data_IF_400067423398
#
_entry.id   IF_400067423398
#
_cell.length_a   1.000
_cell.length_b   1.000
_cell.length_c   1.000
_cell.angle_alpha   90.00
_cell.angle_beta   90.00
_cell.angle_gamma   90.00
#
_symmetry.space_group_name_H-M   'P 1'
#
loop_
_entity.id
_entity.type
_entity.pdbx_description
1 polymer ?
#
# COMPACT_ATOMS: atom_id res chain seq x y z
N UNK A 1 -3.42 -27.56 -27.57
CA UNK A 1 -3.41 -26.31 -26.66
C UNK A 1 -3.43 -27.18 -24.96
N UNK A 2 -2.56 -26.66 -24.33
CA UNK A 2 -2.84 -27.44 -23.07
C UNK A 2 -3.47 -26.48 -22.15
N UNK A 3 -4.59 -26.74 -21.57
CA UNK A 3 -5.43 -25.54 -20.54
C UNK A 3 -4.40 -26.03 -18.88
N UNK A 4 -3.36 -25.16 -19.36
CA UNK A 4 -2.75 -24.69 -18.18
C UNK A 4 -3.49 -23.85 -17.60
N UNK A 5 -3.88 -24.33 -16.38
CA UNK A 5 -4.44 -22.58 -15.20
C UNK A 5 -3.25 -21.83 -14.97
N UNK A 6 -3.59 -20.70 -15.05
CA UNK A 6 -2.84 -19.68 -14.68
C UNK A 6 -2.36 -19.88 -13.05
N UNK A 7 -1.34 -19.54 -13.03
CA UNK A 7 -0.83 -19.62 -11.56
C UNK A 7 -0.30 -18.56 -11.04
N UNK A 8 -0.94 -17.67 -10.19
CA UNK A 8 -1.03 -16.03 -9.10
C UNK A 8 -0.79 -16.53 -7.84
N UNK A 9 0.40 -15.98 -7.15
CA UNK A 9 0.94 -15.71 -6.15
C UNK A 9 -0.56 -15.86 -5.22
N UNK A 10 -0.79 -16.77 -4.21
CA UNK A 10 -1.79 -16.88 -3.53
C UNK A 10 -1.07 -16.59 -1.92
N UNK A 11 -1.23 -15.66 -1.48
CA UNK A 11 -1.05 -15.20 -0.32
C UNK A 11 -2.26 -15.65 0.97
N UNK A 12 -2.18 -15.83 2.28
CA UNK A 12 -3.10 -16.23 2.94
C UNK A 12 -3.03 -15.86 4.56
N UNK A 13 -3.61 -14.89 5.37
CA UNK A 13 -3.67 -15.03 6.48
C UNK A 13 -5.70 -16.13 6.72
N UNK A 14 -6.40 -15.19 7.88
CA UNK A 14 -7.32 -16.24 7.18
C UNK A 14 -8.40 -15.96 5.78
N UNK A 15 -7.96 -14.83 5.53
CA UNK A 15 -8.70 -14.41 4.22
C UNK A 15 -7.31 -14.49 3.33
N UNK A 16 -8.21 -15.32 1.79
CA UNK A 16 -6.83 -15.43 0.76
C UNK A 16 -6.55 -14.19 0.17
N UNK A 17 -5.63 -13.50 -0.03
CA UNK A 17 -5.17 -12.92 -0.78
C UNK A 17 -4.66 -13.47 -2.59
N UNK A 18 -5.09 -13.29 -3.57
CA UNK A 18 -4.88 -13.79 -4.70
C UNK A 18 -4.07 -12.56 -5.68
N UNK A 19 -3.24 -12.32 -6.20
CA UNK A 19 -2.32 -11.67 -6.79
C UNK A 19 -2.82 -11.59 -8.39
N UNK A 20 -4.05 -11.38 -8.96
CA UNK A 20 -3.94 -11.35 -10.46
C UNK A 20 -3.59 -10.26 -11.02
N UNK A 21 -3.59 -10.31 -12.35
CA UNK A 21 -3.50 -9.07 -13.65
C UNK A 21 -4.64 -7.93 -13.37
N UNK A 22 -5.75 -8.22 -12.82
CA UNK A 22 -6.36 -7.27 -12.87
C UNK A 22 -6.43 -6.54 -11.28
N UNK A 23 -5.56 -7.19 -10.42
CA UNK A 23 -4.79 -6.27 -9.22
C UNK A 23 -4.28 -4.31 -9.09
N UNK A 24 -4.43 -3.96 -9.55
CA UNK A 24 -3.71 -2.99 -10.10
C UNK A 24 -2.36 -2.58 -8.55
N UNK A 25 -2.68 -2.96 -7.61
CA UNK A 25 -1.34 -2.60 -6.75
C UNK A 25 -2.00 -2.97 -5.37
N UNK A 26 -0.91 -3.91 -4.71
CA UNK A 26 -1.04 -4.66 -3.52
C UNK A 26 -0.19 -3.73 -2.22
N UNK A 27 -1.07 -3.06 -1.40
CA UNK A 27 -0.20 -1.90 -0.41
C UNK A 27 -0.09 -2.82 0.81
N UNK A 28 1.19 -2.91 1.29
CA UNK A 28 2.05 -3.77 2.42
C UNK A 28 2.07 -2.79 2.89
N UNK A 29 1.49 -2.50 4.44
CA UNK A 29 1.59 -1.61 5.65
C UNK A 29 2.98 -1.66 6.31
N UNK A 30 3.93 -0.68 5.98
CA UNK A 30 4.90 -0.14 6.89
C UNK A 30 4.88 0.72 8.57
N UNK A 31 3.75 0.15 9.12
CA UNK A 31 3.70 1.08 10.19
C UNK A 31 4.16 -0.33 11.85
N UNK A 32 3.95 -1.77 11.47
CA UNK A 32 4.57 -2.25 11.77
C UNK A 32 5.95 -2.52 12.12
N UNK A 33 6.66 -1.38 11.72
CA UNK A 33 8.19 -2.01 11.16
C UNK A 33 8.89 -0.91 12.46
N UNK A 34 9.86 -1.36 13.42
CA UNK A 34 10.82 -0.41 14.48
C UNK A 34 11.43 0.20 13.90
N UNK A 35 12.07 0.17 12.56
CA UNK A 35 13.02 1.10 12.11
C UNK A 35 12.19 2.05 11.15
N UNK A 36 11.04 1.87 10.47
CA UNK A 36 10.49 2.68 10.10
C UNK A 36 9.06 3.39 10.91
N UNK A 37 8.97 3.12 12.24
CA UNK A 37 7.93 3.78 12.61
C UNK A 37 8.17 4.05 14.27
N UNK A 38 8.51 5.40 14.35
CA UNK A 38 9.47 5.93 16.20
C UNK A 38 8.23 5.61 16.76
N UNK A 39 6.91 5.54 16.34
CA UNK A 39 5.50 5.41 17.72
C UNK A 39 5.92 3.45 17.58
N UNK A 40 5.44 2.86 17.18
CA UNK A 40 5.49 1.62 16.82
C UNK A 40 7.25 0.99 17.85
N UNK A 41 7.95 1.20 17.10
CA UNK A 41 9.37 1.34 18.31
C UNK A 41 9.46 1.39 19.36
N UNK A 42 8.76 2.94 20.06
CA UNK A 42 8.55 3.05 21.25
C UNK A 42 7.61 2.08 22.46
N UNK A 43 6.20 1.79 21.58
CA UNK A 43 5.52 0.78 22.14
C UNK A 43 6.41 -0.16 22.51
N UNK A 44 6.98 -1.03 21.28
CA UNK A 44 7.89 -2.47 21.20
C UNK A 44 8.95 -2.50 22.43
N UNK A 45 9.95 -1.13 22.76
CA UNK A 45 10.37 -0.62 23.60
C UNK A 45 10.07 -1.02 25.28
N UNK A 46 8.83 -0.35 25.05
CA UNK A 46 8.29 -0.15 26.36
C UNK A 46 7.47 -1.60 26.48
N UNK A 47 7.36 -2.40 26.14
CA UNK A 47 6.44 -3.62 26.49
C UNK A 47 5.22 -3.57 26.20
N UNK A 48 4.54 -2.24 25.73
CA UNK A 48 3.20 -1.89 25.88
C UNK A 48 2.75 -3.08 24.32
N UNK A 49 2.54 -3.87 24.03
CA UNK A 49 2.02 -4.83 23.32
C UNK A 49 0.58 -4.50 22.76
N UNK A 50 -0.33 -4.79 23.68
CA UNK A 50 -1.61 -3.89 23.40
C UNK A 50 -2.09 -2.88 21.89
N UNK A 51 -0.94 -2.10 22.30
CA UNK A 51 -1.11 -0.57 21.94
C UNK A 51 -0.18 -1.18 20.74
N UNK A 52 0.79 -1.67 20.47
CA UNK A 52 0.95 -2.40 19.17
C UNK A 52 0.29 -2.81 17.89
N UNK A 53 0.00 -3.24 18.96
CA UNK A 53 -1.58 -4.15 17.98
C UNK A 53 -2.49 -3.80 17.56
N UNK A 54 -2.99 -2.24 18.25
CA UNK A 54 -4.03 -1.14 18.05
C UNK A 54 -2.73 -0.93 16.30
N UNK A 55 -1.82 -0.60 16.74
CA UNK A 55 -0.99 -0.22 15.02
C UNK A 55 -1.16 -0.82 14.45
N UNK A 56 -1.58 -2.54 14.26
CA UNK A 56 -1.56 -3.10 12.81
C UNK A 56 -2.30 -3.29 12.58
N UNK A 57 -3.79 -3.10 13.33
CA UNK A 57 -5.25 -2.92 13.04
C UNK A 57 -5.59 -1.52 12.53
N UNK A 58 -5.05 -0.22 12.97
CA UNK A 58 -5.42 0.72 12.33
C UNK A 58 -4.81 0.67 10.54
N UNK A 59 -3.69 -0.10 10.20
CA UNK A 59 -2.82 -0.44 8.77
C UNK A 59 -3.90 -1.05 8.30
N UNK A 60 -4.40 -2.14 8.37
CA UNK A 60 -5.34 -2.93 8.06
C UNK A 60 -6.74 -2.05 8.14
N UNK A 61 -7.25 -1.77 8.78
CA UNK A 61 -8.32 -0.57 8.81
C UNK A 61 -8.31 0.51 7.56
N UNK A 62 -7.18 0.82 7.52
CA UNK A 62 -6.74 1.79 6.40
C UNK A 62 -6.33 1.27 4.80
N UNK A 63 -6.57 -0.37 4.75
CA UNK A 63 -6.49 -1.09 3.42
C UNK A 63 -5.12 -1.48 2.84
N UNK A 64 -4.27 -1.51 4.07
CA UNK A 64 -3.29 -2.60 4.16
C UNK A 64 -4.13 -3.90 3.96
N UNK A 65 -3.35 -4.61 2.48
CA UNK A 65 -3.72 -6.40 2.01
C UNK A 65 -2.19 -7.22 2.77
N UNK A 66 -1.61 -6.23 3.06
CA UNK A 66 -0.47 -6.94 3.83
C UNK A 66 0.33 -6.43 4.71
N UNK A 67 0.85 -6.40 6.07
CA UNK A 67 1.47 -6.15 7.31
C UNK A 67 3.00 -6.30 7.46
N UNK A 68 3.78 -6.00 7.11
CA UNK A 68 5.19 -5.50 7.08
C UNK A 68 5.43 -5.51 9.15
N UNK A 69 5.77 -6.48 9.40
CA UNK A 69 6.10 -6.60 10.77
C UNK A 69 7.55 -7.03 11.03
N UNK A 70 8.49 -5.92 11.68
CA UNK A 70 10.10 -5.55 11.84
C UNK A 70 10.22 -5.56 12.98
N UNK A 71 11.32 -6.20 13.61
CA UNK A 71 11.57 -6.10 15.39
C UNK A 71 12.94 -5.70 14.98
N UNK A 72 13.96 -5.46 14.05
CA UNK A 72 15.21 -5.26 14.33
C UNK A 72 15.58 -3.76 14.89
N UNK A 73 15.32 -4.16 16.19
CA UNK A 73 16.08 -3.20 17.33
C UNK A 73 17.06 -3.44 18.46
N UNK A 74 17.99 -2.70 18.87
CA UNK A 74 20.11 -3.27 19.18
C UNK A 74 19.32 -3.24 20.26
N UNK A 75 18.66 -3.11 21.04
CA UNK A 75 17.95 -3.29 22.65
C UNK A 75 16.79 -4.09 22.89
N UNK A 76 16.34 -5.03 21.95
CA UNK A 76 15.73 -5.53 21.94
C UNK A 76 15.78 -7.50 21.67
N UNK A 77 15.55 -8.37 22.60
CA UNK A 77 14.95 -9.92 22.04
C UNK A 77 14.38 -9.98 20.64
N UNK A 78 14.87 -9.71 19.54
CA UNK A 78 14.05 -9.46 18.32
C UNK A 78 13.53 -10.67 17.84
N UNK A 79 13.83 -11.72 18.48
CA UNK A 79 13.76 -13.13 18.03
C UNK A 79 11.83 -13.34 19.08
N UNK A 80 12.34 -13.22 20.38
CA UNK A 80 11.53 -13.48 21.42
C UNK A 80 10.16 -12.02 21.27
N UNK A 81 10.43 -10.62 20.73
CA UNK A 81 9.39 -9.84 20.27
C UNK A 81 8.92 -10.03 18.92
N UNK A 82 9.12 -10.92 18.23
CA UNK A 82 8.57 -11.23 16.61
C UNK A 82 7.58 -12.09 17.02
N UNK A 83 7.76 -13.23 17.95
CA UNK A 83 7.10 -14.54 18.15
C UNK A 83 5.60 -14.10 18.67
N UNK A 84 5.99 -13.14 20.23
CA UNK A 84 5.09 -12.02 21.19
C UNK A 84 4.17 -11.40 20.32
N UNK A 85 4.41 -10.26 19.67
CA UNK A 85 4.22 -9.45 19.05
C UNK A 85 3.05 -10.45 17.86
N UNK A 86 3.63 -11.19 16.68
CA UNK A 86 2.92 -12.46 15.63
C UNK A 86 1.96 -13.14 16.49
N UNK A 87 1.99 -13.87 17.30
CA UNK A 87 1.04 -14.54 18.39
C UNK A 87 -0.06 -13.61 18.85
N UNK A 88 -0.17 -12.40 19.29
CA UNK A 88 -1.34 -11.22 19.46
C UNK A 88 -1.67 -10.86 18.59
N UNK A 89 -1.29 -10.84 16.84
CA UNK A 89 -2.22 -10.16 15.69
C UNK A 89 -3.32 -11.29 15.76
N UNK A 90 -2.36 -13.02 15.72
CA UNK A 90 -2.60 -14.21 15.33
C UNK A 90 -4.31 -14.19 15.84
N UNK A 91 -4.53 -14.00 17.08
CA UNK A 91 -5.88 -13.64 17.89
C UNK A 91 -6.56 -12.86 17.44
N UNK A 92 -5.98 -11.76 16.78
CA UNK A 92 -7.26 -10.76 16.98
C UNK A 92 -7.77 -11.17 14.97
N UNK A 93 -8.97 -11.30 14.76
CA UNK A 93 -9.57 -11.33 13.23
C UNK A 93 -9.21 -10.70 12.38
N UNK A 94 -9.88 -9.35 12.87
CA UNK A 94 -9.91 -8.36 11.86
C UNK A 94 -8.20 -7.62 11.76
N UNK A 95 -7.00 -8.11 12.60
CA UNK A 95 -6.25 -8.31 11.73
C UNK A 95 -5.44 -9.63 11.03
N UNK A 96 -5.53 -10.91 12.10
CA UNK A 96 -5.06 -12.26 11.15
C UNK A 96 -6.07 -12.54 9.87
N UNK A 97 -6.77 -11.52 9.53
CA UNK A 97 -7.44 -11.92 7.81
C UNK A 97 -6.73 -11.51 6.98
N UNK A 98 -5.60 -10.47 6.99
CA UNK A 98 -4.72 -10.02 5.81
C UNK A 98 -3.53 -11.21 6.12
N UNK A 99 -2.32 -11.70 4.86
CA UNK A 99 -1.49 -12.62 5.29
C UNK A 99 -0.29 -10.93 5.89
N UNK A 100 0.82 -11.74 6.39
CA UNK A 100 2.09 -10.99 6.93
C UNK A 100 3.38 -11.26 6.15
N UNK A 101 4.09 -10.03 6.01
CA UNK A 101 5.23 -10.06 5.20
C UNK A 101 6.24 -10.33 6.81
N UNK A 102 6.78 -10.81 7.09
CA UNK A 102 8.28 -10.84 8.30
C UNK A 102 9.47 -10.73 7.29
N UNK A 103 9.93 -9.80 8.04
CA UNK A 103 11.06 -8.55 7.83
C UNK A 103 11.83 -8.33 9.20
N UNK A 104 12.98 -8.84 8.54
CA UNK A 104 14.00 -8.55 9.47
C UNK A 104 15.60 -9.26 8.44
N UNK A 105 16.74 -8.29 9.25
CA UNK A 105 18.02 -8.39 8.25
C UNK A 105 18.78 -9.70 8.99
N UNK A 106 18.28 -10.69 10.13
CA UNK A 106 18.35 -11.67 10.76
C UNK A 106 17.67 -12.66 10.63
N UNK A 107 18.24 -13.99 10.00
CA UNK A 107 17.67 -14.91 9.52
C UNK A 107 16.93 -16.13 10.90
N UNK A 108 17.94 -16.08 11.66
CA UNK A 108 16.64 -16.22 13.05
C UNK A 108 15.42 -15.36 13.04
N UNK A 109 15.46 -14.58 13.44
CA UNK A 109 13.91 -13.81 13.75
C UNK A 109 13.33 -13.95 12.17
N UNK A 110 13.76 -14.37 11.09
CA UNK A 110 12.69 -14.32 10.25
C UNK A 110 12.08 -16.20 10.13
N UNK A 111 13.07 -16.93 11.18
CA UNK A 111 12.79 -18.04 11.32
C UNK A 111 11.96 -18.58 12.57
N UNK A 112 11.97 -17.37 13.24
CA UNK A 112 10.95 -17.65 14.65
C UNK A 112 9.51 -16.73 14.42
N UNK A 113 9.30 -15.48 13.29
CA UNK A 113 8.20 -15.19 12.68
C UNK A 113 7.59 -16.05 11.65
N UNK A 114 8.29 -16.71 11.50
CA UNK A 114 7.82 -17.95 10.16
C UNK A 114 6.75 -19.03 11.07
N UNK A 115 7.42 -19.16 11.77
CA UNK A 115 7.02 -20.64 12.91
C UNK A 115 5.84 -20.15 13.79
N UNK A 116 5.24 -19.02 13.55
CA UNK A 116 4.12 -17.67 14.51
C UNK A 116 2.89 -17.97 13.40
N UNK A 117 3.29 -17.88 12.19
CA UNK A 117 2.07 -17.53 10.79
C UNK A 117 1.28 -18.78 10.46
N UNK A 118 0.08 -18.47 10.37
CA UNK A 118 -1.23 -19.01 9.72
C UNK A 118 -1.20 -18.86 8.60
N UNK A 119 -1.33 -19.64 7.97
CA UNK A 119 -1.60 -19.52 6.16
C UNK A 119 -0.31 -18.94 5.77
N UNK A 120 -0.33 -18.31 4.25
CA UNK A 120 0.72 -18.17 3.19
C UNK A 120 1.13 -17.08 3.57
N UNK A 121 2.36 -16.55 4.35
CA UNK A 121 3.19 -14.92 4.58
C UNK A 121 4.30 -14.84 3.32
N UNK A 122 4.58 -14.07 3.87
CA UNK A 122 6.13 -13.11 3.14
C UNK A 122 7.09 -13.32 3.96
N UNK A 123 8.57 -13.65 3.16
CA UNK A 123 10.10 -13.45 3.58
C UNK A 123 10.29 -12.11 3.42
N UNK A 124 10.69 -11.11 4.05
CA UNK A 124 11.25 -9.52 3.38
C UNK A 124 12.68 -9.85 4.15
N UNK A 125 13.56 -9.97 3.60
CA UNK A 125 13.99 -10.29 2.21
C UNK A 125 15.46 -10.98 2.42
N UNK A 126 15.24 -12.11 1.50
CA UNK A 126 16.99 -12.83 1.55
C UNK A 126 17.71 -12.18 -0.01
N UNK A 127 18.96 -12.14 -0.17
CA UNK A 127 19.92 -11.15 -0.98
C UNK A 127 21.08 -12.19 -1.17
N UNK A 128 21.70 -11.96 -2.26
CA UNK A 128 23.01 -12.82 -2.72
C UNK A 128 24.36 -11.67 -1.80
N UNK A 129 24.07 -11.01 -0.95
CA UNK A 129 25.31 -10.21 -0.86
C UNK A 129 26.58 -10.80 0.13
N UNK A 130 25.75 -12.23 1.00
CA UNK A 130 26.78 -13.09 1.46
C UNK A 130 27.12 -14.44 0.39
N UNK A 131 26.78 -14.38 -0.64
CA UNK A 131 27.56 -15.72 -1.99
C UNK A 131 25.95 -16.30 -2.14
N UNK A 132 26.19 -17.16 -2.84
CA UNK A 132 24.55 -17.97 -3.77
C UNK A 132 24.56 -18.87 -2.69
N UNK A 133 25.57 -19.73 -2.16
CA UNK A 133 25.19 -20.62 -1.07
C UNK A 133 24.15 -20.34 0.18
N UNK A 134 24.50 -19.63 0.77
CA UNK A 134 23.87 -18.87 1.75
C UNK A 134 21.94 -18.48 1.31
N UNK A 135 22.51 -17.72 0.22
CA UNK A 135 20.78 -17.35 -0.32
C UNK A 135 20.42 -18.74 -0.44
N UNK A 136 20.93 -19.79 -1.69
CA UNK A 136 19.76 -20.68 -2.02
C UNK A 136 19.66 -21.26 -0.12
N UNK A 137 20.15 -22.12 0.60
CA UNK A 137 20.02 -21.85 1.82
C UNK A 137 19.06 -21.51 2.56
N UNK A 138 18.65 -20.15 2.23
CA UNK A 138 17.63 -19.37 2.86
C UNK A 138 16.30 -19.72 2.10
N UNK A 139 16.50 -19.56 0.66
CA UNK A 139 15.63 -19.48 -0.35
C UNK A 139 14.57 -21.24 -0.04
N UNK A 140 15.76 -22.20 0.26
CA UNK A 140 14.71 -23.31 0.45
C UNK A 140 14.40 -23.74 1.78
N UNK A 141 14.60 -22.96 3.03
CA UNK A 141 13.74 -22.47 4.25
C UNK A 141 12.98 -22.01 3.72
N UNK A 142 12.54 -20.73 3.17
CA UNK A 142 11.24 -19.95 2.76
C UNK A 142 10.03 -21.32 2.04
N UNK A 143 10.65 -21.95 1.13
CA UNK A 143 9.92 -22.58 0.07
C UNK A 143 9.59 -23.69 1.29
N UNK A 144 10.66 -24.46 2.16
CA UNK A 144 9.79 -25.17 3.52
C UNK A 144 8.72 -24.97 4.36
N UNK A 145 8.88 -23.62 4.70
CA UNK A 145 7.56 -22.63 5.22
C UNK A 145 6.36 -22.68 4.13
N UNK A 146 6.79 -22.73 2.68
CA UNK A 146 5.67 -22.57 1.91
C UNK A 146 5.62 -20.34 1.69
N UNK A 147 5.97 -19.91 2.14
CA UNK A 147 6.04 -18.64 1.96
C UNK A 147 6.32 -17.80 0.43
N UNK A 148 6.13 -17.07 0.44
CA UNK A 148 6.61 -16.11 -0.53
C UNK A 148 8.00 -15.45 -0.13
N UNK A 149 8.88 -14.64 -1.31
CA UNK A 149 9.64 -14.42 -0.62
C UNK A 149 9.96 -12.90 -1.63
N UNK A 150 10.56 -12.05 -0.85
CA UNK A 150 11.48 -10.94 -1.29
C UNK A 150 12.81 -10.66 -1.34
N UNK A 151 13.37 -11.16 -2.32
CA UNK A 151 14.57 -10.89 -3.07
C UNK A 151 15.07 -9.60 -3.38
N UNK A 152 16.44 -9.05 -2.72
CA UNK A 152 16.47 -7.55 -2.78
C UNK A 152 17.78 -7.71 -4.27
N UNK A 153 17.85 -6.55 -4.27
CA UNK A 153 18.82 -6.58 -5.78
C UNK A 153 20.73 -6.49 -4.87
N UNK A 154 20.80 -6.94 -3.87
CA UNK A 154 22.26 -6.63 -3.46
C UNK A 154 22.84 -7.99 -3.37
N UNK A 155 23.93 -7.92 -4.10
CA UNK A 155 25.02 -9.04 -4.04
C UNK A 155 26.10 -8.65 -3.54
N UNK A 156 27.34 -9.64 -3.84
CA UNK A 156 28.73 -9.47 -3.16
C UNK A 156 29.59 -8.17 -3.33
N UNK A 157 29.14 -7.60 -4.19
CA UNK A 157 29.54 -6.38 -4.54
C UNK A 157 28.97 -5.18 -3.88
N UNK A 158 27.70 -5.02 -3.54
CA UNK A 158 27.11 -4.13 -2.76
C UNK A 158 25.52 -4.31 -3.84
N UNK A 159 24.55 -3.15 -2.97
CA UNK A 159 22.93 -2.90 -3.20
C UNK A 159 23.35 -2.81 -4.66
N UNK A 160 21.81 -2.94 -5.61
CA UNK A 160 22.25 -2.18 -7.18
C UNK A 160 21.75 -0.91 -6.86
N UNK A 161 22.31 0.08 -7.47
CA UNK A 161 21.91 1.43 -7.59
C UNK A 161 21.55 2.07 -9.14
N UNK A 162 21.96 1.00 -10.39
CA UNK A 162 21.72 1.38 -11.77
C UNK A 162 20.70 0.70 -12.00
N UNK A 163 19.96 0.81 -13.06
CA UNK A 163 19.13 -0.06 -13.79
C UNK A 163 19.84 -1.38 -14.31
N UNK A 164 20.68 -1.38 -14.58
CA UNK A 164 21.67 -2.54 -15.28
C UNK A 164 22.08 -3.58 -14.18
N UNK A 165 22.45 -3.07 -13.33
CA UNK A 165 22.83 -3.80 -11.88
C UNK A 165 21.34 -4.54 -11.32
N UNK A 166 20.51 -3.41 -11.20
CA UNK A 166 19.02 -4.24 -10.89
C UNK A 166 18.42 -5.14 -11.40
N UNK A 167 18.79 -5.16 -12.85
CA UNK A 167 17.86 -6.50 -13.96
C UNK A 167 18.97 -7.49 -13.68
N UNK A 168 20.23 -6.87 -13.93
CA UNK A 168 21.53 -8.49 -13.97
C UNK A 168 21.58 -9.39 -12.19
N UNK A 169 21.31 -8.42 -11.23
CA UNK A 169 21.59 -9.24 -9.69
C UNK A 169 19.49 -9.70 -9.51
N UNK A 170 18.77 -9.58 -10.19
CA UNK A 170 17.00 -10.02 -10.00
C UNK A 170 17.37 -11.15 -10.90
N UNK A 171 17.83 -11.18 -12.35
CA UNK A 171 18.02 -11.76 -13.26
C UNK A 171 18.60 -13.26 -12.41
N UNK A 172 20.06 -13.32 -12.26
CA UNK A 172 20.38 -13.90 -11.65
C UNK A 172 20.14 -14.70 -10.49
N UNK A 173 19.50 -14.29 -9.81
CA UNK A 173 18.71 -14.59 -8.74
C UNK A 173 17.73 -15.39 -8.50
N UNK A 174 16.89 -14.98 -9.79
CA UNK A 174 15.64 -15.54 -10.53
C UNK A 174 16.08 -16.93 -11.33
N UNK A 175 17.15 -17.07 -11.96
CA UNK A 175 18.10 -18.33 -12.42
C UNK A 175 18.40 -19.35 -11.46
N UNK A 176 18.78 -18.63 -10.44
CA UNK A 176 19.36 -19.58 -8.87
C UNK A 176 18.00 -20.39 -8.45
N UNK A 177 16.97 -19.20 -8.32
CA UNK A 177 15.93 -20.09 -7.30
C UNK A 177 15.02 -20.98 -8.02
N UNK A 178 14.68 -20.71 -9.52
CA UNK A 178 13.72 -21.53 -10.17
C UNK A 178 14.85 -22.81 -11.21
N UNK A 179 15.93 -22.66 -11.32
CA UNK A 179 16.66 -23.52 -11.95
C UNK A 179 17.39 -24.87 -10.92
N UNK A 180 17.80 -24.55 -9.75
CA UNK A 180 18.46 -24.85 -8.70
C UNK A 180 17.13 -25.54 -7.11
N UNK A 181 16.01 -24.70 -7.30
CA UNK A 181 15.66 -25.15 -6.31
C UNK A 181 13.95 -25.44 -6.66
N UNK A 182 14.09 -25.03 -8.47
CA UNK A 182 12.10 -25.24 -8.42
C UNK A 182 11.09 -24.05 -7.96
N UNK A 183 11.63 -23.79 -7.20
CA UNK A 183 11.11 -22.28 -6.71
C UNK A 183 10.00 -21.56 -7.64
N UNK A 184 8.28 -21.41 -7.16
CA UNK A 184 7.63 -21.27 -7.54
C UNK A 184 7.99 -19.46 -8.43
N UNK A 185 7.80 -19.54 -9.67
CA UNK A 185 7.77 -18.09 -9.99
C UNK A 185 7.07 -16.72 -9.61
N UNK A 186 5.67 -17.36 -9.31
CA UNK A 186 4.94 -16.59 -8.79
C UNK A 186 5.04 -16.37 -7.45
N UNK A 187 5.66 -16.90 -6.64
CA UNK A 187 6.16 -16.47 -5.32
C UNK A 187 7.18 -15.30 -5.04
N UNK A 188 8.32 -15.35 -6.10
CA UNK A 188 9.22 -14.22 -6.52
C UNK A 188 8.96 -12.78 -5.91
N UNK A 189 9.22 -11.67 -5.20
CA UNK A 189 8.85 -10.91 -5.25
C UNK A 189 10.42 -9.62 -5.27
N UNK A 190 10.89 -9.40 -6.72
CA UNK A 190 11.90 -8.65 -6.71
C UNK A 190 11.39 -7.29 -5.73
N UNK A 191 12.90 -6.74 -4.83
CA UNK A 191 13.08 -5.26 -4.60
C UNK A 191 14.83 -4.75 -5.30
N UNK A 192 14.48 -4.08 -6.27
CA UNK A 192 14.97 -3.60 -7.18
C UNK A 192 16.16 -2.29 -6.41
N UNK A 193 15.72 -2.13 -5.10
CA UNK A 193 15.94 -1.17 -4.09
C UNK A 193 15.54 0.48 -4.43
N UNK A 194 15.00 0.67 -3.77
CA UNK A 194 14.58 2.06 -3.67
C UNK A 194 15.39 2.99 -3.31
N UNK A 195 16.12 3.81 -3.52
CA UNK A 195 17.16 5.15 -2.73
C UNK A 195 15.86 6.29 -2.48
N UNK A 196 17.14 7.34 -1.88
CA UNK A 196 16.68 8.59 -1.97
C UNK A 196 16.86 9.32 -3.07
N UNK A 197 16.40 10.47 -3.36
CA UNK A 197 16.22 10.95 -4.25
C UNK A 197 16.39 12.83 -3.64
N UNK A 198 16.39 13.96 -4.95
CA UNK A 198 16.27 15.20 -4.34
C UNK A 198 17.67 15.04 -2.92
N UNK A 199 18.90 14.93 -2.93
CA UNK A 199 19.76 14.70 -2.01
C UNK A 199 21.08 15.95 -1.86
N UNK A 200 20.90 15.93 -3.16
CA UNK A 200 22.39 17.60 -3.83
C UNK A 200 23.07 16.73 -4.61
N UNK A 201 23.47 15.37 -4.20
CA UNK A 201 24.41 14.35 -4.95
C UNK A 201 24.26 14.00 -6.32
N UNK A 202 24.35 14.08 -7.63
CA UNK A 202 24.20 14.23 -8.86
C UNK A 202 24.39 12.98 -9.15
N UNK A 203 24.88 11.43 -8.56
CA UNK A 203 24.87 10.18 -8.78
C UNK A 203 23.59 9.61 -8.74
N UNK A 204 23.04 10.89 -7.72
CA UNK A 204 21.87 10.12 -7.04
C UNK A 204 20.67 10.25 -7.60
N UNK A 205 20.50 11.36 -8.77
CA UNK A 205 19.34 11.84 -9.17
C UNK A 205 18.93 10.76 -10.23
N UNK A 206 19.34 10.11 -10.81
CA UNK A 206 18.78 9.13 -11.87
C UNK A 206 18.21 7.73 -10.84
N UNK A 207 18.33 7.91 -9.61
CA UNK A 207 17.86 6.70 -8.76
C UNK A 207 16.51 6.18 -8.92
N UNK A 208 15.10 7.19 -8.94
CA UNK A 208 14.04 6.79 -9.25
C UNK A 208 13.84 6.37 -10.71
N UNK A 209 14.57 7.22 -11.59
CA UNK A 209 14.38 6.40 -13.01
C UNK A 209 15.03 5.35 -12.93
N UNK A 210 16.19 5.10 -12.44
CA UNK A 210 16.66 3.43 -12.70
C UNK A 210 15.20 2.29 -12.38
N UNK A 211 15.11 2.69 -11.04
CA UNK A 211 14.30 1.18 -10.44
C UNK A 211 12.90 1.55 -11.45
N UNK A 212 12.49 2.71 -12.11
CA UNK A 212 11.21 2.38 -12.41
C UNK A 212 11.82 1.89 -14.01
N UNK A 213 12.86 1.81 -14.76
CA UNK A 213 13.09 1.06 -16.07
C UNK A 213 13.99 -0.45 -15.89
N UNK A 214 14.22 -0.19 -14.61
CA UNK A 214 14.37 -1.88 -14.29
C UNK A 214 13.05 -2.52 -13.90
N UNK A 215 11.91 -2.19 -13.30
CA UNK A 215 10.86 -2.53 -13.42
C UNK A 215 9.97 -2.75 -14.40
N UNK A 216 10.21 -2.21 -15.36
CA UNK A 216 10.21 -2.35 -16.59
C UNK A 216 10.65 -3.63 -17.62
N UNK A 217 11.53 -3.57 -17.26
CA UNK A 217 12.30 -4.44 -17.84
C UNK A 217 12.41 -6.29 -17.01
N UNK A 218 12.31 -6.08 -15.54
CA UNK A 218 12.24 -7.29 -14.81
C UNK A 218 10.48 -7.89 -15.18
N UNK A 219 9.36 -6.73 -15.10
CA UNK A 219 8.35 -7.42 -15.37
C UNK A 219 7.83 -8.20 -16.93
N UNK A 220 8.70 -7.55 -18.20
CA UNK A 220 8.87 -7.92 -19.31
C UNK A 220 9.77 -9.65 -19.61
N UNK A 221 10.80 -9.49 -18.76
CA UNK A 221 11.57 -10.86 -18.64
C UNK A 221 10.88 -11.79 -17.53
N UNK A 222 10.56 -11.60 -16.38
CA UNK A 222 9.63 -11.85 -15.48
C UNK A 222 8.17 -12.14 -15.26
N UNK A 223 7.18 -12.11 -16.38
CA UNK A 223 5.62 -11.61 -15.89
C UNK A 223 5.23 -12.17 -15.11
N UNK A 224 5.95 -13.01 -14.59
CA UNK A 224 5.22 -14.24 -13.21
C UNK A 224 5.33 -13.66 -12.06
N UNK A 225 6.28 -12.66 -11.79
CA UNK A 225 7.19 -12.43 -10.74
C UNK A 225 6.83 -10.72 -10.26
N UNK A 226 6.88 -10.66 -9.04
CA UNK A 226 6.45 -9.43 -8.38
C UNK A 226 7.68 -8.22 -8.19
N UNK A 227 7.38 -7.14 -8.33
CA UNK A 227 8.15 -5.98 -7.95
C UNK A 227 7.29 -5.16 -7.11
N UNK A 228 8.34 -5.06 -5.36
CA UNK A 228 7.85 -4.08 -4.98
C UNK A 228 9.37 -3.24 -4.09
N UNK A 229 8.80 -2.70 -3.08
CA UNK A 229 10.44 -1.71 -2.57
C UNK A 229 9.34 -1.06 -1.30
N UNK A 230 10.18 -0.90 -0.41
CA UNK A 230 9.71 0.81 0.49
C UNK A 230 9.95 2.11 0.12
N UNK A 231 8.70 2.25 -0.37
CA UNK A 231 8.31 3.48 -0.75
C UNK A 231 8.71 4.83 -0.36
N UNK A 232 9.22 4.55 1.04
CA UNK A 232 9.10 5.82 2.07
C UNK A 232 10.78 6.26 2.01
N UNK A 233 11.66 5.53 1.56
CA UNK A 233 12.51 5.81 0.83
C UNK A 233 13.45 6.70 0.00
N UNK A 234 12.62 6.65 -0.96
CA UNK A 234 12.29 7.95 -2.11
C UNK A 234 12.93 8.99 -1.34
N UNK A 235 11.91 9.61 -0.84
CA UNK A 235 11.40 10.84 -0.32
C UNK A 235 12.13 11.20 1.07
N UNK A 236 13.42 10.35 1.16
CA UNK A 236 14.72 10.61 2.91
C UNK A 236 14.73 12.04 2.95
N UNK A 237 15.70 12.66 1.80
CA UNK A 237 15.70 13.80 1.91
C UNK A 237 15.19 14.69 2.49
N UNK A 238 13.81 14.66 2.17
CA UNK A 238 12.50 15.62 2.72
C UNK A 238 12.00 15.18 4.04
N UNK A 239 13.02 14.35 4.76
CA UNK A 239 12.60 14.44 6.09
C UNK A 239 12.15 15.40 7.18
N UNK A 240 10.91 15.11 7.67
CA UNK A 240 9.99 16.68 8.56
C UNK A 240 9.25 17.55 7.46
N UNK A 241 9.16 16.90 6.17
CA UNK A 241 8.16 17.85 5.25
C UNK A 241 7.16 17.25 4.92
N UNK A 242 6.50 16.45 5.39
CA UNK A 242 5.57 15.04 5.28
C UNK A 242 4.78 15.33 4.49
N UNK A 243 4.10 16.57 3.40
CA UNK A 243 3.78 17.33 2.23
C UNK A 243 4.41 16.71 1.06
N UNK A 244 5.71 17.73 1.28
CA UNK A 244 6.19 17.14 0.06
C UNK A 244 7.19 15.92 -0.19
N UNK A 245 6.94 15.28 1.41
CA UNK A 245 7.22 13.51 1.00
C UNK A 245 6.13 12.94 0.48
N UNK A 246 5.04 12.80 0.80
CA UNK A 246 3.40 12.65 0.49
C UNK A 246 3.49 12.96 -1.13
N UNK A 247 3.72 13.84 -1.34
CA UNK A 247 3.86 14.49 -3.24
C UNK A 247 4.70 13.68 -3.51
N UNK A 248 6.22 13.20 -3.18
CA UNK A 248 6.70 12.13 -4.16
C UNK A 248 6.83 10.83 -4.04
N UNK A 249 5.79 10.40 -3.24
CA UNK A 249 5.35 9.10 -3.02
C UNK A 249 4.39 8.67 -3.88
N UNK A 250 3.07 10.02 -3.97
CA UNK A 250 2.06 9.85 -5.52
C UNK A 250 2.49 9.85 -6.67
N UNK A 251 3.82 10.84 -6.67
CA UNK A 251 4.17 10.54 -8.02
C UNK A 251 4.83 9.34 -8.63
N UNK A 252 6.01 9.01 -7.54
CA UNK A 252 7.00 7.82 -7.92
C UNK A 252 5.98 7.09 -7.81
N UNK A 253 5.00 6.37 -7.12
CA UNK A 253 4.38 5.64 -7.62
C UNK A 253 3.25 5.60 -8.83
N UNK A 254 2.38 6.99 -9.21
CA UNK A 254 1.95 6.88 -10.64
C UNK A 254 2.68 6.46 -11.19
N UNK A 255 4.20 6.84 -11.36
CA UNK A 255 4.70 6.42 -12.84
C UNK A 255 5.66 4.55 -12.60
N UNK A 256 5.77 4.34 -11.23
CA UNK A 256 7.22 2.93 -11.00
C UNK A 256 5.37 2.13 -11.30
N UNK A 257 3.87 2.04 -10.96
CA UNK A 257 2.87 1.32 -11.18
C UNK A 257 3.19 1.19 -12.99
N UNK A 258 2.86 2.18 -13.50
CA UNK A 258 2.89 2.38 -15.14
C UNK A 258 3.76 1.61 -15.49
N UNK A 259 5.11 1.54 -15.03
CA UNK A 259 6.02 0.39 -15.04
C UNK A 259 6.53 -0.85 -15.41
N UNK A 260 5.09 -1.43 -13.85
CA UNK A 260 4.82 -2.38 -13.77
C UNK A 260 5.12 -2.91 -12.18
N UNK A 261 4.82 -2.26 -11.37
CA UNK A 261 5.18 -2.11 -9.97
C UNK A 261 4.13 -2.81 -9.57
N UNK A 262 3.64 -3.68 -8.66
CA UNK A 262 2.31 -4.24 -8.64
C UNK A 262 2.30 -4.82 -6.61
N UNK A 263 3.67 -4.60 -6.32
CA UNK A 263 3.55 -4.50 -4.88
C UNK A 263 4.10 -2.99 -4.06
N UNK A 264 3.91 -2.68 -3.06
CA UNK A 264 5.00 -1.42 -2.29
C UNK A 264 4.36 -1.49 -0.94
N UNK A 265 6.20 -1.56 0.14
CA UNK A 265 5.71 -0.72 1.26
C UNK A 265 5.65 0.53 1.76
N UNK A 266 4.35 0.56 2.30
CA UNK A 266 3.79 2.10 2.28
C UNK A 266 3.32 2.50 3.43
N UNK A 267 3.02 3.67 3.40
CA UNK A 267 2.15 4.05 5.01
C UNK A 267 0.53 4.31 4.09
N UNK A 268 0.00 3.48 4.24
CA UNK A 268 -1.23 3.12 3.76
C UNK A 268 -2.29 4.38 4.16
N UNK A 269 -2.00 4.64 4.98
CA UNK A 269 -3.04 6.12 5.42
C UNK A 269 -2.65 7.41 5.21
N UNK A 270 -1.89 7.25 4.56
CA UNK A 270 -0.66 9.04 4.46
C UNK A 270 -1.02 9.05 2.96
N UNK A 271 -1.49 8.08 1.76
CA UNK A 271 -1.27 7.87 0.67
C UNK A 271 -1.50 9.02 -0.15
N UNK A 272 -1.29 10.19 -0.72
CA UNK A 272 -1.64 11.75 -1.42
C UNK A 272 -2.36 10.97 -2.94
N UNK A 273 -3.63 11.21 -3.15
CA UNK A 273 -4.43 11.22 -5.12
C UNK A 273 -3.09 12.27 -5.56
N UNK A 274 -2.85 11.53 -6.68
CA UNK A 274 -2.22 12.48 -7.65
C UNK A 274 -2.41 13.55 -8.22
N UNK A 275 -3.71 13.36 -8.60
CA UNK A 275 -4.33 14.83 -9.03
C UNK A 275 -4.59 16.25 -7.82
N UNK A 276 -4.39 15.60 -6.62
CA UNK A 276 -4.69 16.30 -5.34
C UNK A 276 -3.13 16.85 -5.32
N UNK A 277 -2.36 16.30 -5.84
CA UNK A 277 -0.55 17.45 -5.21
C UNK A 277 -1.09 18.21 -5.94
N UNK A 278 -0.81 19.62 -5.65
CA UNK A 278 -0.82 21.12 -6.41
C UNK A 278 -0.14 21.20 -7.45
N UNK A 279 -0.25 21.70 -8.27
CA UNK A 279 0.47 21.80 -9.40
C UNK A 279 1.91 22.04 -9.95
N UNK A 280 2.03 23.16 -8.95
CA UNK A 280 3.46 23.67 -9.40
C UNK A 280 4.10 22.33 -7.96
N UNK A 281 3.92 21.88 -7.19
CA UNK A 281 4.50 20.84 -6.46
C UNK A 281 4.55 19.77 -7.22
N UNK A 282 3.58 19.10 -7.57
CA UNK A 282 3.70 18.10 -8.74
C UNK A 282 4.38 18.08 -9.80
N UNK A 283 4.93 19.22 -10.86
CA UNK A 283 5.46 19.57 -11.95
C UNK A 283 6.94 19.19 -10.91
N UNK A 284 7.55 19.87 -9.80
CA UNK A 284 8.79 20.24 -9.50
C UNK A 284 8.93 18.59 -9.15
N UNK A 285 8.09 17.87 -8.36
CA UNK A 285 8.41 16.71 -7.99
C UNK A 285 8.56 15.56 -9.36
N UNK A 286 7.83 15.68 -10.08
CA UNK A 286 8.09 14.64 -11.55
C UNK A 286 9.47 15.18 -11.89
N UNK A 287 9.88 16.47 -12.27
CA UNK A 287 10.87 16.68 -12.80
C UNK A 287 12.26 16.33 -12.01
N UNK A 288 11.99 16.45 -10.62
CA UNK A 288 12.90 15.40 -9.62
C UNK A 288 12.98 13.71 -9.42
N UNK A 289 11.52 12.96 -9.80
CA UNK A 289 10.89 11.49 -9.83
C UNK A 289 11.79 11.10 -11.22
N UNK A 290 11.83 11.63 -12.21
CA UNK A 290 12.02 11.49 -13.59
C UNK A 290 13.43 12.62 -14.44
N UNK A 291 14.23 12.77 -13.15
CA UNK A 291 15.17 13.79 -13.69
C UNK A 291 15.24 13.98 -15.00
N UNK A 292 13.91 15.35 -15.71
CA UNK A 292 13.64 15.52 -16.45
C UNK A 292 14.67 16.69 -16.79
N UNK A 293 15.67 17.20 -15.66
CA UNK A 293 16.48 18.65 -15.74
C UNK A 293 17.35 18.63 -14.71
N UNK A 294 18.57 18.80 -15.05
CA UNK A 294 19.64 19.41 -13.80
C UNK A 294 19.64 19.60 -12.49
N UNK A 295 18.82 20.98 -12.44
CA UNK A 295 18.48 21.87 -11.85
C UNK A 295 17.05 21.43 -10.74
N UNK A 296 16.51 20.41 -11.09
CA UNK A 296 15.06 19.48 -10.48
C UNK A 296 15.12 19.56 -8.79
N UNK A 297 16.48 19.68 -8.60
CA UNK A 297 16.62 19.18 -6.63
C UNK A 297 16.49 20.71 -6.25
N UNK A 298 17.20 21.66 -6.84
CA UNK A 298 17.22 23.40 -6.08
C UNK A 298 15.36 23.57 -6.19
N UNK A 299 15.18 23.48 -7.46
CA UNK A 299 13.64 23.91 -8.10
C UNK A 299 12.85 23.46 -6.58
N UNK A 300 12.74 21.92 -6.41
CA UNK A 300 11.66 21.30 -5.58
C UNK A 300 12.21 22.41 -4.23
N UNK A 301 13.85 22.44 -3.80
CA UNK A 301 13.72 22.77 -2.09
C UNK A 301 13.70 24.61 -1.98
N UNK A 302 13.42 25.36 -3.80
CA UNK A 302 12.64 26.80 -3.45
C UNK A 302 11.34 26.79 -2.86
N UNK A 303 10.39 25.88 -3.02
CA UNK A 303 9.35 25.63 -2.49
C UNK A 303 8.79 24.86 -1.65
N UNK A 304 9.50 23.71 -0.95
CA UNK A 304 9.44 22.84 -0.02
C UNK A 304 9.29 23.66 1.23
N UNK A 305 9.93 25.15 1.56
CA UNK A 305 9.41 25.40 2.60
C UNK A 305 7.83 25.76 3.11
N UNK A 306 7.27 26.42 2.17
CA UNK A 306 6.09 26.60 1.76
C UNK A 306 4.95 25.53 2.01
N UNK A 307 5.88 24.50 1.88
CA UNK A 307 4.64 23.37 2.25
C UNK A 307 5.19 22.31 3.80
N UNK A 308 5.77 23.05 4.36
CA UNK A 308 6.22 22.73 5.36
C UNK A 308 5.22 22.91 6.26
N UNK A 309 4.75 22.37 7.26
CA UNK A 309 3.76 22.66 8.52
C UNK A 309 4.08 22.82 9.41
N UNK A 310 3.88 24.19 9.56
CA UNK A 310 4.83 25.01 11.00
C UNK A 310 4.34 24.18 12.53
N UNK A 311 5.22 23.90 13.32
CA UNK A 311 4.78 23.66 14.54
C UNK A 311 3.92 23.96 15.35
N UNK A 312 3.03 23.51 15.60
CA UNK A 312 1.58 23.79 16.42
C UNK A 312 0.58 24.80 15.37
N UNK A 313 0.54 24.75 14.20
CA UNK A 313 -0.51 24.98 13.39
C UNK A 313 -1.28 23.68 13.52
N UNK A 314 -2.64 23.48 13.55
CA UNK A 314 -3.57 22.58 13.32
C UNK A 314 -3.89 22.86 11.73
N UNK A 315 -3.77 21.58 10.76
CA UNK A 315 -3.21 22.36 9.25
C UNK A 315 -5.14 22.31 9.40
N UNK A 316 -5.55 23.53 8.88
CA UNK A 316 -6.81 24.12 8.88
C UNK A 316 -7.31 23.43 7.89
N UNK A 317 -7.73 22.30 7.81
CA UNK A 317 -8.93 21.71 6.76
C UNK A 317 -9.78 22.70 5.97
N UNK A 318 -8.78 22.91 4.68
CA UNK A 318 -9.59 23.60 3.42
C UNK A 318 -10.60 23.23 3.39
N UNK A 319 -12.11 24.25 4.21
CA UNK A 319 -13.51 23.72 3.98
C UNK A 319 -13.99 24.43 3.09
N UNK A 320 -13.20 25.02 1.56
CA UNK A 320 -13.60 25.67 0.63
C UNK A 320 -14.74 25.24 -0.08
N UNK A 321 -14.56 23.67 0.07
CA UNK A 321 -15.30 23.20 -0.45
C UNK A 321 -17.06 22.92 0.29
N UNK A 322 -16.96 23.34 1.17
CA UNK A 322 -17.86 22.91 2.03
C UNK A 322 -19.26 24.40 1.43
N UNK A 323 -18.69 25.68 0.80
CA UNK A 323 -19.58 26.45 0.06
C UNK A 323 -20.37 25.83 -1.35
N UNK A 324 -20.40 24.85 -1.44
CA UNK A 324 -20.37 24.28 -2.96
C UNK A 324 -21.91 23.56 -2.72
N UNK A 325 -22.40 23.32 -3.60
CA UNK A 325 -23.89 22.31 -3.21
C UNK A 325 -23.34 20.77 -2.79
N UNK A 326 -24.47 20.73 -2.38
CA UNK A 326 -25.14 19.58 -1.37
C UNK A 326 -23.97 18.37 -2.12
N UNK A 327 -24.78 18.31 -3.44
CA UNK A 327 -24.78 17.10 -4.23
C UNK A 327 -22.41 16.89 -4.69
N UNK A 328 -22.28 18.33 -4.92
CA UNK A 328 -20.63 18.53 -4.74
C UNK A 328 -20.25 18.43 -3.33
N UNK A 329 -20.61 18.46 -2.38
CA UNK A 329 -20.14 18.36 -1.06
C UNK A 329 -19.96 16.42 -0.80
N UNK A 330 -21.16 15.57 -1.27
CA UNK A 330 -20.73 14.48 -1.19
C UNK A 330 -20.36 14.30 -1.76
N UNK A 331 -20.50 14.50 -3.32
CA UNK A 331 -19.11 14.03 -3.97
C UNK A 331 -17.76 14.10 -3.79
N UNK A 332 -17.79 15.28 -3.28
CA UNK A 332 -15.88 15.45 -2.43
C UNK A 332 -15.56 14.48 -1.58
N UNK A 333 -16.47 14.68 -0.77
CA UNK A 333 -16.70 14.06 0.69
C UNK A 333 -16.25 12.37 0.64
N UNK A 334 -16.92 11.73 -0.60
CA UNK A 334 -16.62 10.34 -1.14
C UNK A 334 -14.94 9.83 -1.35
N UNK A 335 -14.66 11.53 -2.63
CA UNK A 335 -13.77 11.34 -3.56
C UNK A 335 -11.99 11.26 -2.19
N UNK A 336 -12.69 12.11 -1.30
CA UNK A 336 -11.77 12.44 -0.76
C UNK A 336 -11.77 12.09 1.18
N UNK A 337 -12.55 10.89 1.32
CA UNK A 337 -12.71 10.19 2.47
C UNK A 337 -13.24 10.59 3.71
N UNK A 338 -13.68 11.88 3.37
CA UNK A 338 -13.97 12.71 4.70
C UNK A 338 -15.58 12.46 5.14
N UNK A 339 -15.70 11.84 6.50
CA UNK A 339 -16.81 11.02 7.06
C UNK A 339 -17.03 12.36 7.84
N UNK A 340 -16.60 12.77 8.37
CA UNK A 340 -17.20 13.74 9.32
C UNK A 340 -18.33 14.91 9.22
N UNK A 341 -18.77 15.20 7.54
CA UNK A 341 -19.90 16.29 7.59
C UNK A 341 -21.05 15.07 6.85
N UNK A 342 -20.82 13.93 6.77
CA UNK A 342 -21.73 12.98 5.86
C UNK A 342 -22.83 12.74 6.31
N UNK A 343 -23.44 12.82 7.57
CA UNK A 343 -24.83 12.56 8.33
C UNK A 343 -25.47 13.93 7.87
N UNK A 344 -24.87 14.91 8.08
CA UNK A 344 -25.45 16.57 7.43
C UNK A 344 -26.07 16.92 6.35
N UNK A 345 -25.01 16.46 5.32
CA UNK A 345 -24.73 16.70 4.02
C UNK A 345 -25.94 15.44 3.42
N UNK A 346 -25.77 14.22 3.99
CA UNK A 346 -26.98 13.31 3.32
C UNK A 346 -28.34 13.84 4.09
N UNK A 347 -28.48 14.16 5.20
CA UNK A 347 -30.01 14.74 5.29
C UNK A 347 -30.07 15.95 4.68
N UNK A 348 -29.37 16.62 4.03
CA UNK A 348 -29.85 17.59 3.53
C UNK A 348 -30.09 17.56 2.49
N UNK A 349 -29.41 16.38 1.28
CA UNK A 349 -29.70 15.88 0.27
C UNK A 349 -30.86 15.13 0.49
N UNK A 350 -31.23 14.95 1.35
CA UNK A 350 -32.38 13.95 1.34
C UNK A 350 -33.81 14.55 1.48
N UNK A 351 -33.30 15.95 1.99
CA UNK A 351 -34.72 16.81 2.18
C UNK A 351 -34.86 17.50 0.65
N UNK A 352 -33.74 17.36 -0.39
CA UNK A 352 -33.90 18.08 -1.22
C UNK A 352 -34.78 16.63 -2.27
N UNK A 353 -34.39 16.19 -2.15
CA UNK A 353 -34.46 14.71 -2.93
C UNK A 353 -35.95 14.39 -3.01
N UNK A 354 -36.75 14.08 -3.74
CA UNK A 354 -38.38 12.97 -3.86
C UNK A 354 -38.48 11.79 -3.21
N UNK A 355 -37.44 11.48 -3.61
CA UNK A 355 -36.85 10.24 -2.27
C UNK A 355 -35.52 9.40 -1.93
N UNK A 356 -35.48 9.06 -0.36
CA UNK A 356 -34.25 8.82 0.12
C UNK A 356 -32.91 7.89 -1.02
N UNK A 357 -34.07 7.43 -1.59
CA UNK A 357 -32.90 6.36 -2.77
C UNK A 357 -32.50 7.26 -3.74
N UNK A 358 -32.87 8.70 -4.03
CA UNK A 358 -32.46 9.70 -5.21
C UNK A 358 -31.02 10.10 -4.65
N UNK A 359 -30.79 10.29 -3.42
CA UNK A 359 -29.59 10.85 -2.78
C UNK A 359 -28.29 9.36 -3.05
N UNK A 360 -28.77 8.68 -2.88
CA UNK A 360 -27.82 7.39 -2.96
C UNK A 360 -27.60 6.87 -4.70
N UNK A 361 -28.78 6.75 -5.70
CA UNK A 361 -28.44 6.66 -7.25
C UNK A 361 -28.01 8.01 -7.80
N UNK A 362 -28.07 9.35 -7.17
CA UNK A 362 -27.42 10.27 -7.32
C UNK A 362 -25.81 10.72 -7.10
N UNK A 363 -26.07 11.79 -6.03
CA UNK A 363 -24.69 12.43 -5.19
C UNK A 363 -23.27 11.33 -4.80
N UNK A 364 -24.15 10.42 -4.59
CA UNK A 364 -23.31 9.11 -3.92
C UNK A 364 -22.67 8.62 -5.09
N UNK A 365 -23.38 7.81 -5.76
CA UNK A 365 -23.13 7.32 -6.94
C UNK A 365 -22.24 8.08 -7.92
N UNK A 366 -22.33 9.29 -7.89
CA UNK A 366 -21.28 10.02 -8.99
C UNK A 366 -20.15 10.30 -8.54
N UNK A 367 -20.03 10.33 -6.76
CA UNK A 367 -18.87 10.36 -5.90
C UNK A 367 -18.16 8.80 -6.26
N UNK A 368 -18.96 8.52 -6.29
CA UNK A 368 -18.11 6.46 -6.88
C UNK A 368 -17.49 6.26 -7.57
N UNK A 369 -18.64 6.76 -8.55
CA UNK A 369 -18.25 6.89 -10.24
C UNK A 369 -16.23 7.61 -10.39
N UNK A 370 -16.61 8.83 -10.17
CA UNK A 370 -14.73 9.33 -10.00
C UNK A 370 -14.16 8.83 -9.48
N UNK A 371 -14.53 8.21 -8.18
CA UNK A 371 -13.22 6.93 -7.33
C UNK A 371 -12.98 5.92 -8.56
N UNK A 372 -14.04 5.05 -8.90
CA UNK A 372 -13.75 3.91 -10.03
C UNK A 372 -12.74 4.68 -10.92
N UNK A 373 -12.97 5.90 -11.67
CA UNK A 373 -12.16 6.49 -12.46
C UNK A 373 -10.70 6.68 -12.08
N UNK A 374 -11.00 7.51 -11.16
CA UNK A 374 -9.32 7.75 -10.37
C UNK A 374 -8.12 6.45 -10.01
N UNK A 375 -9.44 5.32 -9.60
CA UNK A 375 -8.60 4.29 -9.25
C UNK A 375 -7.73 3.27 -10.69
N UNK A 376 -8.84 3.28 -11.49
CA UNK A 376 -8.71 2.50 -12.67
C UNK A 376 -7.78 3.43 -13.66
N UNK A 377 -7.18 4.51 -13.79
CA UNK A 377 -6.30 5.22 -13.95
C UNK A 377 -5.53 5.26 -13.02
N UNK A 378 -4.57 4.72 -12.18
CA UNK A 378 -3.60 4.28 -11.10
C UNK A 378 -3.65 5.62 -10.52
N UNK A 379 -4.51 6.72 -10.53
CA UNK A 379 -4.16 7.84 -9.57
C UNK A 379 -4.94 8.23 -7.90
N UNK A 380 -5.53 6.42 -7.82
CA UNK A 380 -5.71 6.32 -6.48
C UNK A 380 -5.42 5.24 -6.28
N UNK A 381 -5.08 4.86 -5.01
CA UNK A 381 -4.90 3.50 -4.31
C UNK A 381 -6.23 2.91 -3.53
N UNK A 382 -6.00 1.64 -3.01
CA UNK A 382 -6.96 1.04 -2.64
C UNK A 382 -7.30 1.44 -1.13
N UNK A 383 -6.70 1.93 -0.47
CA UNK A 383 -6.29 2.87 1.08
C UNK A 383 -7.35 3.51 0.85
N UNK A 384 -7.34 4.69 -0.77
CA UNK A 384 -8.21 5.60 -0.44
C UNK A 384 -9.68 5.17 -0.65
N UNK A 385 -10.01 4.04 -1.58
CA UNK A 385 -11.06 3.45 -1.77
C UNK A 385 -11.68 2.99 -0.84
N UNK A 386 -11.07 2.12 0.34
CA UNK A 386 -11.17 2.16 1.65
C UNK A 386 -12.04 3.07 2.42
N UNK A 387 -11.71 3.91 2.22
CA UNK A 387 -12.20 5.42 2.49
C UNK A 387 -13.42 6.29 2.10
N UNK A 388 -13.66 6.41 0.79
CA UNK A 388 -14.49 6.51 0.07
C UNK A 388 -15.62 5.72 0.86
N UNK A 389 -15.51 4.65 0.64
CA UNK A 389 -16.40 3.16 0.73
C UNK A 389 -16.75 3.48 2.34
N UNK A 390 -16.02 3.45 2.77
CA UNK A 390 -16.48 3.84 4.39
C UNK A 390 -17.44 5.28 4.60
N UNK A 391 -17.16 6.25 3.97
CA UNK A 391 -18.52 7.12 3.38
C UNK A 391 -19.57 6.85 2.81
N UNK A 392 -19.37 6.39 2.00
CA UNK A 392 -20.49 5.61 1.37
C UNK A 392 -21.55 4.45 2.23
N UNK A 393 -20.90 3.90 3.04
CA UNK A 393 -21.78 2.98 3.99
C UNK A 393 -22.19 3.61 5.19
N UNK A 394 -21.67 4.78 5.48
CA UNK A 394 -22.09 5.84 6.59
C UNK A 394 -23.26 6.27 6.04
N UNK A 395 -22.89 7.03 4.39
CA UNK A 395 -24.23 7.81 4.23
C UNK A 395 -25.66 6.77 4.03
N UNK A 396 -25.05 6.06 3.59
CA UNK A 396 -26.20 4.50 3.08
C UNK A 396 -27.12 4.25 4.39
N UNK A 397 -25.81 4.10 5.43
CA UNK A 397 -26.98 3.54 6.90
C UNK A 397 -28.01 4.84 6.95
N UNK A 398 -27.00 5.73 7.33
CA UNK A 398 -28.34 6.94 7.56
C UNK A 398 -29.63 7.18 7.15
N UNK A 399 -29.56 6.86 5.48
CA UNK A 399 -30.73 6.56 4.81
C UNK A 399 -31.51 5.60 4.82
N UNK A 400 -31.37 4.81 5.35
CA UNK A 400 -31.68 3.20 5.24
C UNK A 400 -33.10 3.20 5.67
N UNK A 401 -33.41 4.11 7.53
CA UNK A 401 -34.25 4.27 7.95
C UNK A 401 -35.55 4.76 7.40
N UNK A 402 -35.10 5.86 6.33
CA UNK A 402 -35.82 6.91 5.53
C UNK A 402 -36.46 5.68 4.40
N UNK A 403 -35.65 5.34 3.61
CA UNK A 403 -35.85 4.08 2.77
C UNK A 403 -36.76 3.26 3.01
N UNK A 404 -36.78 2.51 4.82
CA UNK A 404 -37.96 1.74 4.99
C UNK A 404 -39.13 1.60 5.22
N UNK A 405 -38.83 3.45 5.96
CA UNK A 405 -40.34 4.19 5.90
C UNK A 405 -41.23 4.58 4.67
N UNK A 406 -40.48 4.30 3.60
CA UNK A 406 -40.80 5.23 2.28
C UNK A 406 -41.23 3.58 1.73
N UNK A 407 -41.03 2.78 1.75
CA UNK A 407 -41.47 1.20 1.54
C UNK A 407 -42.79 0.81 2.08
N UNK A 408 -42.77 0.95 3.66
CA UNK A 408 -43.84 0.75 4.64
C UNK A 408 -45.55 1.71 3.56
N UNK A 409 -44.72 3.14 3.40
CA UNK A 409 -45.56 4.12 3.25
C UNK A 409 -46.44 3.71 1.05
N UNK A 410 -45.44 3.20 0.84
CA UNK A 410 -45.79 3.36 -0.77
C UNK A 410 -46.46 1.64 -1.06
N UNK A 411 -46.68 0.78 -0.16
CA UNK A 411 -47.36 -0.52 -0.62
C UNK A 411 -45.97 -1.26 -1.27
N UNK A 412 -44.84 -0.88 -1.50
CA UNK A 412 -43.73 -1.58 -2.52
C UNK A 412 -42.90 -2.27 -1.98
N UNK A 413 -43.09 -3.13 -0.69
CA UNK A 413 -42.46 -4.07 -0.32
C UNK A 413 -42.72 -5.07 -0.47
N UNK A 414 -43.65 -5.13 -2.32
CA UNK A 414 -44.25 -6.42 -2.61
C UNK A 414 -43.05 -6.36 -4.27
N UNK A 415 -42.91 -5.23 -4.10
CA UNK A 415 -42.24 -5.13 -5.76
C UNK A 415 -40.63 -5.71 -5.71
N UNK A 416 -40.02 -6.27 -5.53
CA UNK A 416 -38.53 -6.73 -5.85
C UNK A 416 -38.35 -6.68 -7.38
N UNK A 417 -37.72 -5.56 -7.30
CA UNK A 417 -36.82 -5.61 -8.91
C UNK A 417 -36.24 -7.13 -9.04
N UNK A 418 -35.94 -8.18 -8.55
CA UNK A 418 -35.25 -9.02 -8.59
C UNK A 418 -34.22 -9.32 -7.43
N UNK A 419 -33.70 -10.47 -7.12
CA UNK A 419 -32.89 -11.06 -5.75
C UNK A 419 -31.66 -11.42 -6.53
N UNK A 420 -30.67 -10.59 -6.19
CA UNK A 420 -29.42 -10.66 -6.66
C UNK A 420 -28.47 -11.32 -5.11
N UNK A 421 -27.82 -12.36 -5.68
CA UNK A 421 -27.18 -13.16 -4.46
C UNK A 421 -26.18 -13.03 -4.64
N UNK A 422 -25.03 -12.57 -3.47
CA UNK A 422 -24.01 -12.54 -3.76
C UNK A 422 -23.44 -13.48 -2.24
N UNK A 423 -22.51 -14.22 -3.14
CA UNK A 423 -21.66 -15.25 -1.94
C UNK A 423 -20.00 -15.18 -2.93
N UNK A 424 -19.83 -14.87 -0.99
CA UNK A 424 -18.04 -14.92 -1.19
C UNK A 424 -17.38 -16.46 -1.27
N UNK A 425 -16.75 -17.09 -2.45
CA UNK A 425 -16.78 -17.97 -2.45
C UNK A 425 -15.11 -18.04 -2.29
N UNK A 426 -14.80 -18.77 -1.41
CA UNK A 426 -13.42 -19.47 -1.02
C UNK A 426 -13.03 -20.38 -2.16
N UNK A 427 -12.10 -19.45 -2.80
CA UNK A 427 -11.58 -20.03 -3.85
C UNK A 427 -9.61 -20.54 -3.84
#
# INVERSE_FOLDING_TARGET
MSNTIPRYTRLAGLEALVITPDLLFVNVGERTNVTGSAQFKKLIKEERYEEAVDVARQQVASGAQIIDVNMDEGLIDSEAAMTRFLNLIAAEPDIARVPVMVDSSKWTVIEAGLRCLQGKGVVNSISMKEGEELFLEHARKVQQYGAAVVVMAFDEQGQADTCARKVEICSRAYQLLTEELDFPPEDIIFDPNIFAIATGIEEHNNYAVDFIEATRELKQRFPSSHISGGVSNVSFSFRGNNTVREAIHSVFLYHAIKAGMDMGIVNAGALMIYDDVPQELRERVEDVVLNRRPDATERLLEIADRYRAKKGEVVVKNLAWREKSVQDRLAHALVHGIDQFVDEDTEEARQLSSRPLDVIEGPLMAGMNVVGDLFGAGKMFLPQVVKSARVMKKAVAYLLPYIEEEKLRTGDAAKNNGTIVMATVKG
#
